data_IF_459300995213
#
_entry.id   IF_459300995213
#
_cell.length_a   1.000
_cell.length_b   1.000
_cell.length_c   1.000
_cell.angle_alpha   90.00
_cell.angle_beta   90.00
_cell.angle_gamma   90.00
#
_symmetry.space_group_name_H-M   'P 1'
#
loop_
_entity.id
_entity.type
_entity.pdbx_description
1 polymer ?
#
# COMPACT_ATOMS: atom_id res chain seq x y z
N UNK A 1 -10.36 3.02 0.66
CA UNK A 1 -8.67 2.26 0.28
C UNK A 1 -8.84 2.96 -1.37
N UNK A 2 -7.38 3.30 -0.84
CA UNK A 2 -7.15 4.26 -2.59
C UNK A 2 -5.47 3.14 -2.43
N UNK A 3 -5.71 2.72 -3.81
CA UNK A 3 -4.06 1.84 -4.35
C UNK A 3 -3.69 3.26 -5.49
N UNK A 4 -2.37 3.98 -5.33
CA UNK A 4 -1.59 4.69 -6.75
C UNK A 4 -0.54 4.12 -6.78
N UNK A 5 -0.06 3.42 -7.81
CA UNK A 5 1.39 3.28 -8.44
C UNK A 5 1.54 4.48 -9.13
N UNK A 6 3.33 4.95 -8.66
CA UNK A 6 4.06 6.22 -9.51
C UNK A 6 4.92 5.32 -10.32
N UNK A 7 4.45 5.92 -11.41
CA UNK A 7 5.67 4.79 -12.59
C UNK A 7 7.35 5.59 -12.80
N UNK A 8 7.22 6.84 -11.77
CA UNK A 8 8.40 7.56 -12.20
C UNK A 8 9.56 7.07 -11.30
N UNK A 9 9.19 6.61 -10.38
CA UNK A 9 10.09 6.36 -9.05
C UNK A 9 9.75 4.82 -8.67
N UNK A 10 9.12 3.98 -9.67
CA UNK A 10 8.21 2.67 -9.21
C UNK A 10 7.96 2.41 -7.96
N UNK A 11 7.00 3.08 -7.19
CA UNK A 11 6.51 3.24 -6.08
C UNK A 11 4.83 2.75 -6.13
N UNK A 12 4.73 2.09 -5.40
CA UNK A 12 3.49 1.11 -5.00
C UNK A 12 2.85 2.14 -3.85
N UNK A 13 1.74 2.64 -3.47
CA UNK A 13 0.82 3.05 -2.01
C UNK A 13 -0.48 2.57 -2.03
N UNK A 14 -0.56 1.89 -1.09
CA UNK A 14 -1.74 1.24 -1.02
C UNK A 14 -2.57 1.96 0.78
N UNK A 15 -3.53 2.74 0.37
CA UNK A 15 -4.21 3.57 1.80
C UNK A 15 -5.44 3.30 1.76
N UNK A 16 -5.63 2.82 3.16
CA UNK A 16 -6.75 2.24 4.47
C UNK A 16 -7.97 3.30 4.87
N UNK A 17 -6.76 4.25 5.45
CA UNK A 17 -7.69 5.52 6.12
C UNK A 17 -7.14 6.74 5.47
N UNK A 18 -7.47 7.84 5.58
CA UNK A 18 -7.21 9.10 5.77
C UNK A 18 -6.91 9.71 7.22
N UNK A 19 -5.73 9.96 7.47
CA UNK A 19 -5.22 10.83 8.81
C UNK A 19 -3.92 10.79 8.34
N UNK A 20 -3.80 11.96 9.67
CA UNK A 20 -1.80 11.82 9.99
C UNK A 20 -1.51 10.74 10.28
N UNK A 21 0.05 10.46 10.18
CA UNK A 21 0.35 9.08 9.99
C UNK A 21 2.20 9.29 10.44
N UNK A 22 2.74 8.49 11.48
CA UNK A 22 3.66 8.19 11.22
C UNK A 22 3.71 6.67 10.62
N UNK A 23 5.07 7.13 9.86
CA UNK A 23 5.41 5.76 8.90
C UNK A 23 7.15 5.07 9.86
N UNK A 24 6.64 3.97 9.36
CA UNK A 24 7.22 2.59 10.22
C UNK A 24 8.06 1.81 9.31
N UNK A 25 9.95 2.42 8.55
CA UNK A 25 10.23 1.50 7.92
C UNK A 25 10.25 -0.20 8.60
N UNK A 26 9.91 -1.34 7.80
CA UNK A 26 9.23 -2.87 8.35
C UNK A 26 10.28 -3.83 6.84
N UNK A 27 10.94 -2.85 6.32
CA UNK A 27 11.89 -3.75 5.93
C UNK A 27 12.74 -2.35 4.82
N UNK A 28 13.67 -2.52 3.81
CA UNK A 28 14.37 -1.98 2.87
C UNK A 28 13.01 -1.48 2.15
N UNK A 29 12.91 -0.30 1.25
CA UNK A 29 11.90 0.12 0.22
C UNK A 29 10.95 -0.58 0.73
N UNK A 30 10.05 -0.86 2.38
CA UNK A 30 9.05 -0.94 2.71
C UNK A 30 8.41 -0.67 4.07
N UNK A 31 7.54 0.21 3.75
CA UNK A 31 7.32 1.33 5.04
C UNK A 31 5.26 1.21 5.51
N UNK A 32 5.13 1.09 6.73
CA UNK A 32 3.38 0.83 7.36
C UNK A 32 3.42 2.31 8.01
N UNK A 33 2.24 3.25 7.47
CA UNK A 33 1.81 4.32 8.16
C UNK A 33 0.82 3.96 9.15
N UNK A 34 1.17 4.19 10.39
CA UNK A 34 0.33 4.33 11.28
C UNK A 34 -0.45 5.68 11.87
N UNK A 35 -1.69 5.61 12.42
CA UNK A 35 -2.46 6.66 12.79
C UNK A 35 -2.11 6.76 14.15
N UNK A 36 -2.57 7.96 14.51
CA UNK A 36 -2.56 8.66 16.05
C UNK A 36 -3.08 7.52 16.98
N UNK A 37 -4.34 6.62 16.47
CA UNK A 37 -4.56 5.29 17.26
C UNK A 37 -3.26 3.71 17.47
N UNK A 38 -2.53 4.08 16.35
CA UNK A 38 -1.77 2.68 16.09
C UNK A 38 -2.47 1.93 14.94
N UNK A 39 -3.39 1.86 14.66
CA UNK A 39 -3.69 1.33 12.80
C UNK A 39 -3.10 1.87 12.08
N UNK A 40 -3.70 0.96 10.88
CA UNK A 40 -2.46 0.76 9.68
C UNK A 40 -3.86 1.46 8.97
N UNK A 41 -2.78 3.25 8.41
CA UNK A 41 -3.16 3.98 7.65
C UNK A 41 -2.96 3.60 6.15
N UNK A 42 -1.94 3.08 5.92
CA UNK A 42 -1.35 3.01 4.57
C UNK A 42 -0.24 2.23 4.35
N UNK A 43 0.45 1.75 3.36
CA UNK A 43 1.74 0.88 3.03
C UNK A 43 2.31 1.04 1.79
N UNK A 44 3.83 1.48 2.14
CA UNK A 44 4.40 1.60 0.66
C UNK A 44 5.40 0.58 0.63
N UNK A 45 5.66 0.66 -0.79
CA UNK A 45 6.34 -0.12 -1.66
C UNK A 45 7.37 0.17 -3.13
N UNK A 46 8.29 0.84 -2.85
CA UNK A 46 9.43 0.82 -3.82
C UNK A 46 10.19 -0.09 -4.46
N UNK A 47 10.48 -0.11 -5.20
CA UNK A 47 11.01 -0.85 -6.40
C UNK A 47 9.93 -2.15 -6.78
N UNK A 48 8.22 -1.00 -6.93
CA UNK A 48 7.50 -2.13 -6.62
C UNK A 48 7.46 -3.59 -8.05
N UNK A 49 7.66 -2.79 -8.99
CA UNK A 49 7.95 -3.71 -10.72
C UNK A 49 9.51 -4.56 -9.95
N UNK A 50 9.85 -4.14 -9.77
CA UNK A 50 11.35 -5.07 -9.82
C UNK A 50 11.14 -6.17 -8.68
N UNK A 51 10.54 -5.91 -7.23
CA UNK A 51 9.92 -6.60 -6.64
C UNK A 51 9.14 -7.89 -7.12
N UNK A 52 7.87 -7.57 -7.71
CA UNK A 52 6.98 -8.19 -8.53
C UNK A 52 7.55 -8.86 -9.73
N UNK A 53 8.11 -8.80 -10.31
CA UNK A 53 9.26 -9.61 -11.51
C UNK A 53 8.09 -8.69 -12.66
N UNK A 54 6.93 -8.28 -12.88
CA UNK A 54 6.29 -7.90 -13.84
C UNK A 54 4.79 -6.59 -13.59
N UNK A 55 5.14 -5.52 -14.70
CA UNK A 55 4.07 -4.00 -14.01
C UNK A 55 2.56 -4.83 -14.51
N UNK A 56 2.49 -6.19 -15.23
CA UNK A 56 0.95 -7.27 -15.48
C UNK A 56 0.50 -7.18 -14.20
N UNK A 57 0.93 -7.43 -12.29
CA UNK A 57 0.40 -7.25 -10.97
C UNK A 57 -0.45 -5.69 -11.14
N UNK A 58 -0.38 -5.07 -12.06
CA UNK A 58 -1.05 -3.95 -11.21
C UNK A 58 -2.60 -3.80 -12.40
N UNK A 59 -2.58 -4.55 -13.32
CA UNK A 59 -3.64 -4.88 -14.35
C UNK A 59 -4.91 -5.31 -13.70
N UNK A 60 -4.90 -6.13 -12.45
CA UNK A 60 -6.28 -6.39 -12.10
C UNK A 60 -5.82 -6.15 -10.42
N UNK A 61 -6.83 -5.79 -9.50
CA UNK A 61 -7.27 -6.04 -8.40
C UNK A 61 -8.13 -6.52 -7.76
N UNK A 62 -8.47 -7.67 -7.15
CA UNK A 62 -9.26 -8.57 -7.00
C UNK A 62 -9.72 -8.32 -5.43
N UNK A 63 -10.81 -8.24 -5.09
CA UNK A 63 -10.94 -8.08 -3.58
C UNK A 63 -12.08 -9.75 -3.52
N UNK A 64 -11.76 -10.00 -2.47
CA UNK A 64 -12.75 -11.66 -2.44
C UNK A 64 -13.48 -11.44 -0.96
N UNK A 65 -14.41 -12.10 -0.50
CA UNK A 65 -15.00 -12.55 0.79
C UNK A 65 -15.04 -11.57 2.02
N UNK A 66 -15.32 -10.09 1.20
CA UNK A 66 -16.04 -8.94 1.73
C UNK A 66 -16.93 -9.35 2.79
N UNK A 67 -16.93 -10.02 3.86
CA UNK A 67 -17.68 -10.17 4.91
C UNK A 67 -18.08 -8.79 5.01
N UNK A 68 -18.99 -7.58 4.60
CA UNK A 68 -19.34 -6.51 4.87
C UNK A 68 -20.86 -6.72 5.91
N UNK A 69 -21.09 -7.42 6.68
CA UNK A 69 -22.30 -7.75 7.77
C UNK A 69 -22.39 -5.65 8.14
N UNK A 70 -22.72 -5.05 7.47
CA UNK A 70 -23.39 -3.71 7.96
C UNK A 70 -24.37 -3.65 9.83
#
# INVERSE_FOLDING_TARGET
>A
MRITYDSEVDALYIRFLESTVTTKHVAEGIAVDYDAEGRIAGIEILDAVKRFGDKDVFKKVTLEDLALHI
#
